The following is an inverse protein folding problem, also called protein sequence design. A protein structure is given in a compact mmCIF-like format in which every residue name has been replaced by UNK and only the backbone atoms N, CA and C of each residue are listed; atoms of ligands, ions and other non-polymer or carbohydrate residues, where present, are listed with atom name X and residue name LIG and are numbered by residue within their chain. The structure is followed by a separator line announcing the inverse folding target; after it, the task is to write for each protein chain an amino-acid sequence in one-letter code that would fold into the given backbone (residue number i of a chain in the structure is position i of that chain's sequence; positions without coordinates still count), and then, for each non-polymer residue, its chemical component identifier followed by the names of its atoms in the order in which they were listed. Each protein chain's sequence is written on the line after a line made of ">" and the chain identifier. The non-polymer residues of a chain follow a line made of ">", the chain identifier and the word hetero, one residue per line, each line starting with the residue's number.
data_IF_172925795582
#
_entry.id   IF_172925795582
#
_cell.length_a   1.000
_cell.length_b   1.000
_cell.length_c   1.000
_cell.angle_alpha   90.00
_cell.angle_beta   90.00
_cell.angle_gamma   90.00
#
_symmetry.space_group_name_H-M   'P 1'
#
loop_
_entity.id
_entity.type
_entity.pdbx_description
1 polymer ?
#
# COMPACT_ATOMS: atom_id res chain seq x y z
N UNK A 1 3.18 -7.50 2.81
CA UNK A 1 2.94 -8.16 1.86
C UNK A 1 4.42 -8.27 0.68
N UNK A 2 5.02 -9.12 0.81
CA UNK A 2 6.41 -9.45 -0.09
C UNK A 2 6.51 -9.60 -1.50
N UNK A 3 6.67 -8.75 -1.78
CA UNK A 3 6.57 -8.03 -3.76
C UNK A 3 8.12 -8.28 -3.68
N UNK A 4 8.11 -7.96 -5.27
CA UNK A 4 9.80 -7.26 -5.76
C UNK A 4 9.98 -6.14 -5.47
N UNK A 5 8.91 -5.31 -6.48
CA UNK A 5 8.92 -3.90 -5.81
C UNK A 5 9.26 -3.32 -4.64
N UNK A 6 9.08 -4.13 -3.74
CA UNK A 6 9.42 -2.95 -2.11
C UNK A 6 10.23 -3.66 -1.46
N UNK A 7 11.27 -5.04 -1.80
CA UNK A 7 12.43 -5.27 -1.74
C UNK A 7 13.52 -4.28 -0.98
N UNK A 8 13.65 -3.27 -1.43
CA UNK A 8 14.61 -2.44 -1.48
C UNK A 8 14.46 -1.64 -0.03
N UNK A 9 12.97 -1.12 0.07
CA UNK A 9 12.73 -0.53 1.22
C UNK A 9 12.25 -1.93 2.65
N UNK A 10 12.33 -2.93 2.65
CA UNK A 10 12.28 -3.81 3.67
C UNK A 10 13.77 -4.48 3.80
N UNK A 11 14.46 -4.10 2.91
CA UNK A 11 16.09 -5.00 2.95
C UNK A 11 17.42 -3.99 3.14
N UNK A 12 17.34 -2.73 1.90
CA UNK A 12 18.56 -1.98 1.97
C UNK A 12 19.04 -1.55 3.49
N UNK A 13 17.90 -1.09 3.99
CA UNK A 13 18.36 -0.76 5.46
C UNK A 13 19.67 -1.71 6.29
N UNK A 14 18.65 -2.87 6.43
CA UNK A 14 18.88 -3.89 7.26
C UNK A 14 20.59 -4.56 6.27
N UNK A 15 20.36 -4.88 5.11
CA UNK A 15 21.75 -5.06 4.38
C UNK A 15 22.98 -4.23 4.89
N UNK A 16 22.46 -3.03 4.74
CA UNK A 16 23.35 -1.87 4.92
C UNK A 16 24.00 -2.12 6.57
N UNK A 17 22.95 -2.18 7.66
CA UNK A 17 23.58 -2.05 8.99
C UNK A 17 23.71 -3.52 9.27
N UNK A 18 24.12 -4.31 8.81
CA UNK A 18 25.30 -5.72 8.94
C UNK A 18 26.33 -5.55 7.64
N UNK A 19 26.82 -4.69 6.84
CA UNK A 19 27.53 -4.25 6.17
C UNK A 19 27.57 -4.56 4.41
N UNK A 20 26.67 -5.24 4.16
CA UNK A 20 25.86 -6.01 2.72
C UNK A 20 25.95 -4.82 1.51
N UNK A 21 25.69 -4.22 2.28
CA UNK A 21 25.70 -2.57 0.87
C UNK A 21 26.37 -1.93 1.51
N UNK A 22 26.83 -1.14 0.44
CA UNK A 22 28.12 0.04 0.75
C UNK A 22 27.15 1.65 0.69
N UNK A 23 28.23 2.10 1.39
CA UNK A 23 27.19 3.43 1.53
C UNK A 23 27.08 4.33 0.63
N UNK A 24 27.19 4.21 -0.63
CA UNK A 24 27.00 5.02 -1.89
C UNK A 24 25.45 4.02 -2.20
N UNK A 25 25.15 3.50 -2.34
CA UNK A 25 23.93 2.47 -2.64
C UNK A 25 22.64 2.97 -1.23
N UNK A 26 23.46 2.74 -0.85
CA UNK A 26 22.59 3.59 1.06
C UNK A 26 22.08 4.60 0.75
N UNK A 27 23.02 5.32 0.23
CA UNK A 27 22.53 7.40 0.33
C UNK A 27 21.60 7.60 -1.05
N UNK A 28 21.52 6.20 -2.31
CA UNK A 28 20.99 6.58 -3.32
C UNK A 28 19.67 6.07 -3.23
N UNK A 29 19.35 5.05 -2.55
CA UNK A 29 17.77 4.36 -1.73
C UNK A 29 17.41 5.49 -0.95
N UNK A 30 18.44 6.17 -0.04
CA UNK A 30 17.61 7.29 0.86
C UNK A 30 16.71 7.99 -0.18
N UNK A 31 17.76 8.86 -0.68
CA UNK A 31 16.79 9.58 -1.90
C UNK A 31 15.98 9.51 -2.58
N UNK A 32 15.97 8.33 -3.11
CA UNK A 32 14.66 7.66 -3.70
C UNK A 32 13.50 7.75 -3.30
N UNK A 33 13.64 6.94 -1.82
CA UNK A 33 12.82 6.96 -0.87
C UNK A 33 12.15 8.16 -0.41
N UNK A 34 12.89 9.31 -0.10
CA UNK A 34 12.24 10.82 -0.14
C UNK A 34 11.45 11.40 -0.33
N UNK A 35 12.31 11.14 -1.94
CA UNK A 35 11.37 11.53 -3.52
C UNK A 35 9.91 10.96 -3.27
N UNK A 36 9.71 9.55 -3.10
CA UNK A 36 8.59 8.73 -3.01
C UNK A 36 7.72 9.57 -2.24
N UNK A 37 8.22 9.82 -1.03
CA UNK A 37 7.15 10.17 0.05
C UNK A 37 6.83 11.74 -0.29
N UNK A 38 8.11 12.40 -0.83
CA UNK A 38 7.74 13.74 -1.06
C UNK A 38 6.24 13.76 -1.73
N UNK A 39 6.91 12.89 -3.10
CA UNK A 39 5.59 12.76 -3.91
C UNK A 39 4.31 12.42 -3.83
N UNK A 40 4.00 11.50 -3.23
CA UNK A 40 2.81 10.91 -2.26
C UNK A 40 2.20 11.88 -1.52
N UNK A 41 2.91 12.82 -0.97
CA UNK A 41 2.12 13.81 0.03
C UNK A 41 1.71 15.40 -1.07
N UNK A 42 2.48 15.30 -1.86
CA UNK A 42 2.13 16.40 -3.19
C UNK A 42 0.88 15.57 -3.31
N UNK A 43 0.65 14.67 -4.43
CA UNK A 43 -0.63 14.50 -4.82
C UNK A 43 -1.59 14.32 -4.37
N UNK A 44 -1.49 14.08 -2.78
CA UNK A 44 -2.38 13.95 -1.98
C UNK A 44 -3.09 15.42 -1.79
N UNK A 45 -2.05 16.11 -1.64
CA UNK A 45 -3.00 17.48 -1.56
C UNK A 45 -3.10 18.44 -2.47
N UNK A 46 -2.88 17.79 -3.85
CA UNK A 46 -2.58 18.82 -5.37
C UNK A 46 -4.22 17.79 -6.01
N UNK A 47 -5.04 19.36 -5.65
CA UNK A 47 -6.65 18.97 -6.35
C UNK A 47 -6.44 19.53 -7.66
N UNK A 48 -7.34 18.96 -8.42
CA UNK A 48 -7.61 19.15 -10.37
C UNK A 48 -9.05 19.23 -10.05
N UNK A 49 -9.97 19.93 -10.58
CA UNK A 49 -11.07 20.76 -10.73
C UNK A 49 -11.36 19.92 -11.89
N UNK A 50 -12.99 20.33 -12.04
CA UNK A 50 -14.13 19.65 -12.82
C UNK A 50 -14.03 20.58 -14.31
N UNK A 51 -12.20 20.40 -14.68
CA UNK A 51 -11.81 21.38 -15.89
C UNK A 51 -12.19 20.47 -17.28
N UNK A 52 -12.52 21.13 -18.70
CA UNK A 52 -12.67 20.69 -19.41
C UNK A 52 -12.07 19.83 -19.91
N UNK A 53 -10.34 20.13 -20.03
CA UNK A 53 -8.75 19.13 -20.09
C UNK A 53 -9.18 18.08 -19.37
N UNK A 54 -9.97 18.21 -17.75
CA UNK A 54 -9.61 17.01 -16.89
C UNK A 54 -10.69 16.01 -17.30
N UNK A 55 -11.94 16.29 -18.18
CA UNK A 55 -13.33 15.63 -18.27
C UNK A 55 -12.69 15.00 -19.98
N UNK A 56 -11.65 15.56 -20.77
CA UNK A 56 -11.36 14.82 -21.83
C UNK A 56 -10.27 13.91 -21.51
N UNK A 57 -9.77 14.01 -20.46
CA UNK A 57 -8.62 13.09 -20.35
C UNK A 57 -9.03 12.28 -19.47
N UNK A 58 -10.08 11.94 -18.98
CA UNK A 58 -11.34 11.37 -18.38
C UNK A 58 -11.80 10.30 -19.19
N UNK A 59 -12.34 11.01 -20.53
CA UNK A 59 -13.09 10.09 -21.50
C UNK A 59 -12.10 9.40 -22.20
N UNK A 60 -10.75 9.68 -22.56
CA UNK A 60 -9.75 9.44 -23.46
C UNK A 60 -9.65 8.03 -22.79
N UNK A 61 -9.40 8.04 -21.51
CA UNK A 61 -9.14 6.49 -20.35
C UNK A 61 -10.17 5.73 -20.04
N UNK A 62 -11.59 6.57 -20.29
CA UNK A 62 -13.02 5.56 -20.35
C UNK A 62 -13.34 5.74 -18.67
N UNK A 63 -12.71 6.55 -17.85
CA UNK A 63 -12.63 7.15 -16.68
C UNK A 63 -14.07 7.48 -16.35
N UNK A 64 -14.64 7.65 -15.01
CA UNK A 64 -15.68 8.24 -14.58
C UNK A 64 -15.44 9.87 -14.33
N UNK A 65 -16.65 10.42 -15.31
CA UNK A 65 -16.37 12.00 -14.98
C UNK A 65 -16.33 12.47 -13.62
N UNK A 66 -15.30 14.14 -13.66
CA UNK A 66 -15.58 13.96 -12.05
C UNK A 66 -16.96 15.07 -12.01
N UNK A 67 -17.67 15.41 -10.87
CA UNK A 67 -18.42 16.18 -10.56
C UNK A 67 -18.31 17.06 -9.74
N UNK A 68 -16.99 17.30 -8.52
CA UNK A 68 -16.31 17.71 -7.83
C UNK A 68 -14.75 18.08 -8.56
N UNK A 69 -14.11 18.79 -7.43
CA UNK A 69 -12.70 18.41 -7.15
C UNK A 69 -11.91 17.62 -6.79
N UNK A 70 -11.15 16.84 -7.14
CA UNK A 70 -10.38 15.65 -6.55
C UNK A 70 -9.07 15.33 -6.31
N UNK A 71 -8.42 14.95 -5.25
CA UNK A 71 -7.17 14.97 -5.23
C UNK A 71 -6.22 14.08 -6.46
N UNK A 72 -5.06 14.23 -6.66
CA UNK A 72 -4.58 13.64 -7.79
C UNK A 72 -3.87 12.28 -7.53
N UNK A 73 -4.22 11.92 -6.28
CA UNK A 73 -3.95 10.09 -5.41
C UNK A 73 -5.09 10.07 -5.45
N UNK A 74 -6.57 10.32 -5.47
CA UNK A 74 -7.72 9.73 -5.40
C UNK A 74 -7.57 9.20 -7.56
N UNK A 75 -7.13 10.28 -8.07
CA UNK A 75 -7.39 9.61 -9.44
C UNK A 75 -6.37 8.13 -9.89
N UNK A 76 -5.40 8.68 -9.12
CA UNK A 76 -4.27 7.70 -9.36
C UNK A 76 -4.62 6.37 -8.96
N UNK A 77 -5.41 6.30 -8.05
CA UNK A 77 -5.97 5.06 -7.60
C UNK A 77 -6.99 4.22 -8.50
N UNK A 78 -7.72 4.63 -9.33
CA UNK A 78 -8.80 4.29 -10.37
C UNK A 78 -7.67 3.07 -10.96
N UNK A 79 -8.16 2.19 -11.62
CA UNK A 79 -7.34 1.30 -12.21
C UNK A 79 -7.27 1.17 -13.68
N UNK A 80 -7.73 2.41 -14.29
CA UNK A 80 -7.76 2.84 -15.55
C UNK A 80 -6.93 3.79 -16.02
N UNK A 81 -6.29 4.50 -14.69
CA UNK A 81 -5.85 6.14 -14.22
C UNK A 81 -4.12 5.55 -13.69
N UNK A 82 -3.20 5.77 -14.26
CA UNK A 82 -1.98 6.04 -13.66
C UNK A 82 -1.11 7.38 -13.02
N UNK A 83 -0.36 7.39 -12.50
CA UNK A 83 0.97 8.64 -12.25
C UNK A 83 1.16 9.26 -13.44
N UNK A 84 1.67 8.42 -14.25
CA UNK A 84 1.79 8.77 -15.51
C UNK A 84 1.16 9.34 -16.87
N UNK A 85 0.02 9.06 -16.33
CA UNK A 85 -1.52 9.41 -17.43
C UNK A 85 -1.81 10.69 -16.84
N UNK A 86 -1.55 10.70 -16.11
CA UNK A 86 -2.22 12.54 -14.91
C UNK A 86 -1.37 13.56 -15.72
N UNK A 87 -0.25 13.25 -16.07
CA UNK A 87 0.82 14.01 -16.81
C UNK A 87 0.30 15.36 -17.35
N UNK A 88 -0.56 15.47 -18.42
CA UNK A 88 -1.26 16.46 -19.15
C UNK A 88 -2.07 17.61 -18.29
N UNK A 89 -2.40 17.18 -17.13
CA UNK A 89 -3.44 17.31 -16.02
C UNK A 89 -2.74 18.12 -14.57
N UNK A 90 -1.61 17.55 -14.29
CA UNK A 90 -0.69 18.02 -13.47
C UNK A 90 0.34 18.77 -14.07
N UNK A 91 -0.27 20.26 -13.26
CA UNK A 91 0.41 21.19 -13.52
C UNK A 91 1.76 22.22 -12.96
N UNK A 92 2.34 21.24 -11.82
CA UNK A 92 3.25 21.65 -11.08
C UNK A 92 3.72 19.80 -11.34
N UNK A 93 3.41 18.99 -11.78
CA UNK A 93 4.71 18.08 -11.87
C UNK A 93 5.94 18.45 -11.74
N UNK A 94 6.58 17.31 -10.80
CA UNK A 94 8.23 17.60 -10.78
C UNK A 94 8.89 16.58 -11.95
N UNK A 95 9.92 16.64 -12.08
CA UNK A 95 11.05 15.61 -12.86
C UNK A 95 11.46 14.57 -11.71
N UNK A 96 10.86 13.64 -12.32
CA UNK A 96 11.25 11.90 -11.07
C UNK A 96 11.79 10.61 -12.19
N UNK A 97 12.56 10.05 -12.02
CA UNK A 97 13.19 9.08 -12.71
C UNK A 97 11.89 8.38 -12.77
N UNK A 98 11.86 7.33 -14.09
CA UNK A 98 10.62 6.07 -13.88
C UNK A 98 10.70 5.12 -12.55
N UNK A 99 11.53 4.86 -11.87
CA UNK A 99 11.57 4.33 -10.63
C UNK A 99 10.89 4.77 -10.05
N UNK A 100 11.22 6.07 -9.49
CA UNK A 100 10.39 6.61 -8.46
C UNK A 100 8.78 7.18 -8.85
N UNK A 101 8.43 7.10 -10.18
CA UNK A 101 7.18 7.53 -10.76
C UNK A 101 6.31 6.22 -10.51
N UNK A 102 7.09 5.15 -10.86
CA UNK A 102 6.50 3.59 -11.02
C UNK A 102 5.87 3.12 -9.38
N UNK A 103 7.40 3.51 -8.53
CA UNK A 103 6.52 3.37 -7.01
C UNK A 103 5.40 4.01 -6.34
N UNK A 104 5.88 5.39 -6.87
CA UNK A 104 4.64 6.38 -6.17
C UNK A 104 3.29 5.66 -6.63
N UNK A 105 2.81 5.81 -8.39
CA UNK A 105 2.06 4.50 -8.66
C UNK A 105 1.70 3.29 -8.16
N UNK A 106 2.99 2.95 -7.43
CA UNK A 106 2.07 1.54 -7.13
C UNK A 106 1.85 1.44 -5.39
N UNK A 107 2.74 2.67 -4.90
CA UNK A 107 1.94 3.13 -3.54
C UNK A 107 0.85 3.83 -3.03
N UNK A 108 0.16 3.68 -4.10
CA UNK A 108 -0.82 4.39 -3.80
C UNK A 108 -2.25 4.01 -4.24
N UNK A 109 -2.32 2.67 -5.39
CA UNK A 109 -2.85 2.03 -5.73
C UNK A 109 -3.15 0.68 -4.78
N UNK A 110 -1.84 0.13 -4.17
CA UNK A 110 -2.33 -0.75 -2.92
C UNK A 110 -2.23 -0.34 -1.83
N UNK A 111 -2.32 1.23 -1.33
CA UNK A 111 -2.37 1.51 -0.01
C UNK A 111 -3.92 0.69 0.50
N UNK A 112 -4.66 0.80 -0.12
CA UNK A 112 -6.13 0.19 0.27
C UNK A 112 -5.98 -1.22 0.63
N UNK A 113 -5.10 -2.10 -0.12
CA UNK A 113 -5.05 -3.73 0.53
C UNK A 113 -4.20 -3.55 1.60
N UNK A 114 -3.13 -2.47 1.26
CA UNK A 114 -2.22 -2.73 2.53
C UNK A 114 -3.15 -2.36 4.10
N UNK A 115 -3.47 -1.44 3.98
CA UNK A 115 -4.17 -0.86 5.11
C UNK A 115 -5.08 -2.13 5.81
N UNK A 116 -6.09 -3.00 4.50
CA UNK A 116 -7.07 -3.85 5.00
C UNK A 116 -5.89 -4.77 5.59
N UNK A 117 -5.06 -5.32 4.97
CA UNK A 117 -4.09 -6.76 5.70
C UNK A 117 -3.70 -6.08 7.21
N UNK A 118 -3.26 -4.92 7.14
CA UNK A 118 -2.64 -4.87 8.64
C UNK A 118 -4.02 -4.64 9.71
N UNK A 119 -5.13 -4.38 9.71
CA UNK A 119 -5.88 -4.65 10.03
C UNK A 119 -6.35 -6.08 10.59
N UNK A 120 -6.67 -6.69 9.37
CA UNK A 120 -6.22 -8.19 9.63
C UNK A 120 -5.24 -8.67 10.64
N UNK A 121 -4.15 -8.00 10.48
CA UNK A 121 -2.51 -8.67 11.45
C UNK A 121 -3.06 -8.17 12.71
N UNK A 122 -3.75 -7.02 13.08
CA UNK A 122 -4.31 -6.56 14.12
C UNK A 122 -5.20 -7.49 14.88
N UNK A 123 -5.97 -7.96 14.22
CA UNK A 123 -7.44 -8.38 14.82
C UNK A 123 -6.56 -10.01 14.79
N UNK A 124 -5.74 -10.77 14.43
CA UNK A 124 -5.02 -11.94 14.45
C UNK A 124 -4.04 -11.70 15.92
N UNK A 125 -3.34 -10.76 15.92
CA UNK A 125 -2.77 -10.29 17.28
C UNK A 125 -3.55 -10.30 18.29
N UNK A 126 -4.83 -9.75 18.36
CA UNK A 126 -5.71 -9.84 19.66
C UNK A 126 -6.67 -11.47 19.81
N UNK A 127 -6.78 -11.88 18.74
CA UNK A 127 -7.08 -13.10 18.77
C UNK A 127 -6.16 -14.49 19.58
N UNK A 128 -4.82 -14.26 19.02
CA UNK A 128 -3.51 -15.21 19.43
C UNK A 128 -2.91 -14.49 21.17
N UNK A 129 -3.61 -13.30 21.64
CA UNK A 129 -3.19 -12.76 23.19
C UNK A 129 -4.67 -13.25 24.19
N UNK A 130 -5.65 -13.97 23.40
CA UNK A 130 -7.31 -14.57 24.05
C UNK A 130 -7.00 -15.73 24.39
N UNK A 131 -6.79 -15.63 26.04
CA UNK A 131 -6.55 -17.06 27.14
C UNK A 131 -8.18 -17.57 26.58
N UNK A 132 -7.55 -18.53 26.78
CA UNK A 132 -8.75 -19.64 26.60
C UNK A 132 -9.09 -20.18 27.65
N UNK A 133 -10.26 -19.99 28.31
CA UNK A 133 -10.89 -20.78 30.23
C UNK A 133 -10.59 -21.53 30.48
N UNK A 134 -10.08 -22.23 31.40
CA UNK A 134 -9.10 -23.34 31.73
C UNK A 134 -10.47 -24.45 31.73
N UNK A 135 -11.61 -23.99 31.88
CA UNK A 135 -12.93 -24.77 32.10
C UNK A 135 -13.53 -25.11 30.85
N UNK A 136 -13.19 -24.41 29.73
CA UNK A 136 -13.89 -24.89 28.44
C UNK A 136 -13.55 -26.42 28.02
N UNK A 137 -15.57 -26.55 28.25
CA UNK A 137 -15.90 -27.74 27.52
C UNK A 137 -15.77 -27.90 26.00
N UNK A 138 -14.84 -28.58 25.41
CA UNK A 138 -13.84 -28.82 23.90
C UNK A 138 -14.52 -29.80 23.69
N UNK A 139 -16.22 -30.58 24.18
CA UNK A 139 -17.20 -31.05 23.40
C UNK A 139 -18.48 -30.51 23.05
N UNK A 140 -18.69 -29.67 23.76
CA UNK A 140 -19.67 -28.16 23.31
C UNK A 140 -19.21 -27.48 22.25
N UNK A 141 -17.78 -27.60 21.55
CA UNK A 141 -17.32 -26.65 21.07
C UNK A 141 -17.92 -27.79 19.12
N UNK A 142 -18.92 -27.34 19.03
CA UNK A 142 -19.74 -28.25 17.74
C UNK A 142 -19.04 -27.93 16.22
N UNK A 143 -18.01 -26.95 16.02
CA UNK A 143 -17.18 -26.43 15.34
C UNK A 143 -15.43 -27.34 15.09
N UNK A 144 -15.42 -27.79 16.10
CA UNK A 144 -13.77 -28.41 15.92
C UNK A 144 -14.41 -30.16 15.77
N UNK A 145 -13.64 -30.30 14.63
CA UNK A 145 -13.31 -32.04 14.13
C UNK A 145 -12.62 -32.88 15.40
N UNK A 146 -13.52 -34.43 15.04
CA UNK A 146 -12.91 -35.14 15.88
C UNK A 146 -11.66 -34.99 16.70
N UNK A 147 -10.40 -35.17 15.63
CA UNK A 147 -9.32 -35.32 16.19
C UNK A 147 -8.63 -34.14 16.95
N UNK A 148 -8.93 -32.66 16.24
CA UNK A 148 -8.90 -31.25 17.12
C UNK A 148 -9.24 -31.57 18.97
N UNK A 149 -10.71 -32.06 18.59
CA UNK A 149 -11.28 -32.22 19.89
C UNK A 149 -10.14 -32.92 21.22
N UNK A 150 -9.92 -34.08 20.40
CA UNK A 150 -9.51 -35.17 21.17
C UNK A 150 -7.59 -35.01 21.71
N UNK A 151 -7.31 -34.18 20.75
CA UNK A 151 -5.97 -33.87 21.22
C UNK A 151 -5.92 -32.59 22.46
N UNK A 152 -7.04 -31.52 22.26
CA UNK A 152 -7.18 -30.28 22.93
C UNK A 152 -7.40 -31.14 24.15
N UNK A 153 -8.17 -32.04 24.98
CA UNK A 153 -8.60 -32.88 25.54
C UNK A 153 -7.38 -33.45 26.51
N UNK A 154 -6.22 -33.91 25.86
CA UNK A 154 -5.27 -34.08 26.32
C UNK A 154 -4.19 -33.47 26.66
N UNK A 155 -4.16 -31.78 26.58
CA UNK A 155 -3.38 -30.48 27.41
C UNK A 155 -4.37 -29.87 28.15
#
# INVERSE_FOLDING_TARGET
>A
MLRQDNADERLTKLGYEIGLISEERYQHFVEKEEQIKKEINRVLHTHVGNTEEVQKLLDEYESTRLVSGISLAELIRRPELSYDKLAPIDKDRPELSEEVREEVNINLKYEGYIKRQLKQVEQFKKLEAKKIPEDLDYEKVGSLRIEARQKLELY
#
